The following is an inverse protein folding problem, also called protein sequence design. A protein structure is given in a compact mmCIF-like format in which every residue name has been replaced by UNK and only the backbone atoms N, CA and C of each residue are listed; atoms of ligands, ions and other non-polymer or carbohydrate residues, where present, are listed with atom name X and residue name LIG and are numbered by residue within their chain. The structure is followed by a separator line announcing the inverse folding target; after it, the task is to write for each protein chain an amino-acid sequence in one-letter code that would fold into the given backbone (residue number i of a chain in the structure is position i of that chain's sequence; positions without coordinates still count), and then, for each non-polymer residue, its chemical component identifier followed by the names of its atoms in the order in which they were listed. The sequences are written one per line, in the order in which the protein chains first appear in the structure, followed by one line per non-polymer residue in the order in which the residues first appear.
data_IF_118142227342
#
_entry.id   IF_118142227342
#
_cell.length_a   1.000
_cell.length_b   1.000
_cell.length_c   1.000
_cell.angle_alpha   90.00
_cell.angle_beta   90.00
_cell.angle_gamma   90.00
#
_symmetry.space_group_name_H-M   'P 1'
#
loop_
_entity.id
_entity.type
_entity.pdbx_description
1 polymer ?
#
# COMPACT_ATOMS: atom_id res chain seq x y z
N UNK A 1 -16.47 14.87 7.80
CA UNK A 1 -15.31 14.09 8.03
C UNK A 1 -14.87 13.38 7.47
N UNK A 2 -13.61 13.71 6.64
CA UNK A 2 -13.23 13.15 5.45
C UNK A 2 -12.36 11.81 6.14
N UNK A 3 -12.82 10.73 5.73
CA UNK A 3 -12.27 9.39 5.92
C UNK A 3 -10.79 9.12 5.57
N UNK A 4 -9.57 10.00 5.30
CA UNK A 4 -8.76 9.12 5.25
C UNK A 4 -7.73 8.37 5.05
N UNK A 5 -8.42 7.19 6.26
CA UNK A 5 -7.84 6.07 6.61
C UNK A 5 -8.51 4.95 5.39
N UNK A 6 -9.42 5.67 4.07
CA UNK A 6 -10.17 4.96 3.17
C UNK A 6 -9.08 4.99 1.87
N UNK A 7 -8.04 6.19 2.14
CA UNK A 7 -7.09 6.42 1.09
C UNK A 7 -6.17 5.36 0.87
N UNK A 8 -5.53 4.63 -0.35
CA UNK A 8 -4.73 4.60 -0.28
C UNK A 8 -3.23 5.32 -0.06
N UNK A 9 -2.63 4.89 1.01
CA UNK A 9 -1.32 5.72 1.53
C UNK A 9 -0.09 5.80 0.60
N UNK A 10 -0.01 4.97 -0.66
CA UNK A 10 0.99 5.38 -1.50
C UNK A 10 0.82 6.31 -3.16
N UNK A 11 -0.74 6.44 -4.07
CA UNK A 11 -1.64 7.16 -4.45
C UNK A 11 -2.59 8.10 -3.49
N UNK A 12 -2.91 8.21 -2.85
CA UNK A 12 -3.58 8.92 -2.05
C UNK A 12 -5.09 9.20 -3.09
N UNK A 13 -5.46 7.90 -3.34
CA UNK A 13 -6.67 7.61 -4.42
C UNK A 13 -7.18 6.94 -3.42
N UNK A 14 -8.60 7.29 -3.58
CA UNK A 14 -10.03 6.70 -2.55
C UNK A 14 -10.44 5.23 -3.63
N UNK A 15 -10.05 5.47 -5.04
CA UNK A 15 -9.96 4.17 -6.38
C UNK A 15 -9.01 3.07 -5.95
N UNK A 16 -8.70 2.27 -5.36
CA UNK A 16 -7.95 1.40 -5.37
C UNK A 16 -8.46 0.10 -4.52
N UNK A 17 -8.25 -1.47 -5.63
CA UNK A 17 -8.04 -2.04 -4.84
C UNK A 17 -7.37 -2.37 -3.55
N UNK A 18 -8.31 -2.12 -1.90
CA UNK A 18 -7.71 -2.09 -1.01
C UNK A 18 -6.76 -4.00 -0.91
N UNK A 19 -5.66 -4.01 -0.49
CA UNK A 19 -5.11 -5.24 -0.23
C UNK A 19 -4.26 -5.14 1.10
N UNK A 20 -3.98 -5.80 1.69
CA UNK A 20 -3.49 -5.88 2.82
C UNK A 20 -1.66 -6.13 2.11
N UNK A 21 -0.76 -4.99 2.36
CA UNK A 21 0.42 -5.39 2.29
C UNK A 21 1.06 -6.36 2.57
N UNK A 22 0.85 -6.38 4.15
CA UNK A 22 1.60 -7.84 5.00
C UNK A 22 0.45 -9.05 4.91
N UNK A 23 -0.59 -8.73 4.34
CA UNK A 23 -1.75 -9.88 3.95
C UNK A 23 -1.07 -10.81 3.16
N UNK A 24 -1.64 -12.50 3.05
CA UNK A 24 -1.34 -13.24 1.86
C UNK A 24 -0.83 -13.04 0.41
N UNK A 25 -1.67 -12.00 0.25
CA UNK A 25 -2.02 -11.60 -1.15
C UNK A 25 -0.69 -10.81 -1.39
N UNK A 26 -0.38 -9.45 -0.14
CA UNK A 26 0.44 -8.90 -0.56
C UNK A 26 1.80 -9.64 -0.33
N UNK A 27 2.36 -10.86 0.18
CA UNK A 27 3.59 -11.39 0.25
C UNK A 27 3.66 -12.07 -1.18
N UNK A 28 2.31 -12.47 -1.61
CA UNK A 28 2.49 -13.33 -3.01
C UNK A 28 2.79 -12.20 -4.27
N UNK A 29 2.39 -11.13 -3.95
CA UNK A 29 2.89 -10.26 -5.18
C UNK A 29 4.39 -9.17 -4.71
N UNK A 30 4.95 -9.40 -3.80
CA UNK A 30 5.98 -9.19 -2.70
C UNK A 30 6.27 -8.01 -2.93
N UNK A 31 4.91 -7.02 -2.10
CA UNK A 31 4.55 -5.22 -2.21
C UNK A 31 5.37 -5.00 -1.38
N UNK A 32 6.12 -5.42 -0.22
CA UNK A 32 6.74 -4.90 0.80
C UNK A 32 8.24 -4.52 0.20
N UNK A 33 8.84 -5.77 -0.14
CA UNK A 33 10.34 -5.21 -1.24
C UNK A 33 10.52 -4.16 -1.86
N UNK A 34 9.05 -4.08 -3.21
CA UNK A 34 8.91 -3.05 -3.82
C UNK A 34 8.66 -1.73 -3.43
N UNK A 35 7.78 -1.77 -2.28
CA UNK A 35 7.86 -0.53 -1.76
C UNK A 35 9.42 0.20 -1.29
N UNK A 36 9.85 -1.05 -0.57
CA UNK A 36 11.60 -0.44 0.11
C UNK A 36 12.40 -0.31 -1.02
N UNK A 37 12.32 -0.65 -2.24
CA UNK A 37 13.20 -0.78 -3.34
C UNK A 37 12.76 0.62 -3.99
N UNK A 38 11.56 1.28 -4.09
CA UNK A 38 11.36 2.09 -4.76
C UNK A 38 11.06 3.64 -3.56
N UNK A 39 10.78 3.44 -2.49
CA UNK A 39 10.90 3.99 -1.17
C UNK A 39 12.16 3.82 0.10
N UNK A 40 13.10 4.44 -0.46
CA UNK A 40 14.01 3.49 0.52
C UNK A 40 14.31 4.69 1.89
N UNK A 41 13.61 4.26 2.80
CA UNK A 41 13.50 5.03 3.99
C UNK A 41 14.90 4.89 4.76
N UNK A 42 15.73 5.64 4.52
CA UNK A 42 17.36 6.82 5.08
C UNK A 42 16.69 6.81 6.48
#
# INVERSE_FOLDING_TARGET
MERFDELCRLCASYDAVKMDIFGQEGKNRQLVDKIQTCLPFK
#
